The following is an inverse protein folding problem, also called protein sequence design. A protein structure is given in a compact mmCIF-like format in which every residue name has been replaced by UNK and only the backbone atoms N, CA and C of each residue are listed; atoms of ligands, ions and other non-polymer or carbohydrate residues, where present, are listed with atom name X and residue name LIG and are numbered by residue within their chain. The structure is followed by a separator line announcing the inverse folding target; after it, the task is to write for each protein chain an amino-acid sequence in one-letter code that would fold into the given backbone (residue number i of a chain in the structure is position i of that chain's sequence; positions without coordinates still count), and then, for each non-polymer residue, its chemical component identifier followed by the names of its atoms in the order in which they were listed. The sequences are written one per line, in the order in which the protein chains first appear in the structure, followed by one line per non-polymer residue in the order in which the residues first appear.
data_IF_681606532152
#
_entry.id   IF_681606532152
#
_cell.length_a   1.000
_cell.length_b   1.000
_cell.length_c   1.000
_cell.angle_alpha   90.00
_cell.angle_beta   90.00
_cell.angle_gamma   90.00
#
_symmetry.space_group_name_H-M   'P 1'
#
loop_
_entity.id
_entity.type
_entity.pdbx_description
1 polymer ?
#
# COMPACT_ATOMS: atom_id res chain seq x y z
N UNK A 1 -13.87 -70.66 -40.57
CA UNK A 1 -12.70 -70.55 -39.99
C UNK A 1 -13.25 -69.07 -39.24
N UNK A 2 -12.90 -69.14 -38.10
CA UNK A 2 -13.23 -67.95 -36.64
C UNK A 2 -11.90 -67.35 -36.86
N UNK A 3 -12.36 -65.85 -36.68
CA UNK A 3 -10.91 -65.28 -36.65
C UNK A 3 -11.20 -64.26 -35.10
N UNK A 4 -10.53 -64.27 -33.97
CA UNK A 4 -10.94 -64.22 -33.02
C UNK A 4 -10.36 -62.50 -32.74
N UNK A 5 -10.95 -62.19 -31.59
CA UNK A 5 -10.11 -61.22 -31.04
C UNK A 5 -9.04 -59.84 -32.13
N UNK A 6 -9.17 -58.71 -31.68
CA UNK A 6 -9.15 -57.92 -30.10
C UNK A 6 -9.45 -56.90 -30.29
N UNK A 7 -10.78 -55.95 -29.44
CA UNK A 7 -10.81 -54.70 -29.69
C UNK A 7 -9.91 -54.32 -28.70
N UNK A 8 -8.52 -53.99 -28.79
CA UNK A 8 -8.27 -53.00 -28.30
C UNK A 8 -8.19 -51.51 -27.35
N UNK A 9 -8.85 -51.00 -26.59
CA UNK A 9 -9.00 -50.17 -26.34
C UNK A 9 -8.09 -49.38 -25.74
N UNK A 10 -7.35 -47.96 -26.45
CA UNK A 10 -6.88 -47.84 -26.03
C UNK A 10 -7.23 -46.54 -25.21
N UNK A 11 -6.69 -46.88 -23.59
CA UNK A 11 -7.05 -46.30 -22.42
C UNK A 11 -6.10 -44.97 -22.45
N UNK A 12 -5.97 -43.90 -23.15
CA UNK A 12 -5.40 -42.43 -22.86
C UNK A 12 -5.22 -42.08 -21.44
N UNK A 13 -4.21 -42.34 -20.58
CA UNK A 13 -3.83 -41.57 -19.65
C UNK A 13 -3.39 -40.36 -19.81
N UNK A 14 -4.66 -39.74 -19.36
CA UNK A 14 -4.66 -37.92 -19.23
C UNK A 14 -3.93 -37.74 -17.94
N UNK A 15 -3.09 -37.97 -18.24
CA UNK A 15 -1.85 -37.01 -16.63
C UNK A 15 -2.88 -35.41 -16.42
N UNK A 16 -3.45 -35.44 -14.85
CA UNK A 16 -4.14 -34.71 -14.71
C UNK A 16 -3.47 -33.76 -14.59
N UNK A 17 -3.28 -32.48 -15.09
CA UNK A 17 -2.69 -31.29 -15.05
C UNK A 17 -3.61 -30.57 -13.78
N UNK A 18 -3.03 -31.39 -12.94
CA UNK A 18 -3.67 -30.55 -11.45
C UNK A 18 -2.77 -29.02 -11.64
N UNK A 19 -3.79 -27.84 -12.56
CA UNK A 19 -3.27 -26.79 -12.40
C UNK A 19 -4.34 -26.25 -11.03
N UNK A 20 -3.89 -26.87 -9.69
CA UNK A 20 -3.60 -26.06 -8.64
C UNK A 20 -2.62 -25.20 -8.62
N UNK A 21 -2.69 -24.26 -8.95
CA UNK A 21 -2.65 -22.78 -9.06
C UNK A 21 -3.09 -22.35 -7.81
N UNK A 22 -3.13 -22.95 -6.67
CA UNK A 22 -3.92 -22.90 -5.22
C UNK A 22 -2.81 -21.50 -4.39
N UNK A 23 -2.83 -20.24 -5.62
CA UNK A 23 -2.44 -19.04 -4.89
C UNK A 23 -3.43 -18.25 -5.86
N UNK A 24 -5.18 -17.89 -5.60
CA UNK A 24 -5.61 -17.05 -6.21
C UNK A 24 -4.60 -15.65 -6.15
N UNK A 25 -4.89 -14.88 -7.99
CA UNK A 25 -3.96 -13.96 -8.05
C UNK A 25 -4.81 -12.83 -7.63
N UNK A 26 -6.09 -13.47 -6.61
CA UNK A 26 -6.57 -11.83 -5.78
C UNK A 26 -6.80 -12.57 -4.30
N UNK A 27 -5.05 -12.35 -3.60
CA UNK A 27 -5.35 -12.14 -1.99
C UNK A 27 -5.08 -10.80 -2.42
N UNK A 28 -5.85 -9.60 -2.36
CA UNK A 28 -6.07 -8.87 -1.92
C UNK A 28 -5.63 -8.12 -0.60
N UNK A 29 -4.39 -8.11 -0.33
CA UNK A 29 -4.32 -7.67 0.96
C UNK A 29 -4.69 -6.84 1.23
N UNK A 30 -5.26 -6.62 2.05
CA UNK A 30 -6.47 -4.78 2.38
C UNK A 30 -5.62 -4.93 3.36
N UNK A 31 -3.90 -4.12 3.66
CA UNK A 31 -3.37 -3.73 4.31
C UNK A 31 -3.73 -2.07 4.74
N UNK A 32 -4.39 -1.81 6.00
CA UNK A 32 -5.12 -0.12 6.05
C UNK A 32 -3.85 0.26 6.62
N UNK A 33 -3.12 1.64 5.81
CA UNK A 33 -1.91 2.65 6.69
C UNK A 33 -2.38 2.93 7.66
N UNK A 34 -1.02 2.63 8.53
CA UNK A 34 -1.35 3.77 9.98
C UNK A 34 -0.13 4.51 10.24
N UNK A 35 -0.46 5.60 10.57
CA UNK A 35 0.53 6.81 10.94
C UNK A 35 0.66 6.82 12.14
N UNK A 36 1.73 6.61 12.64
CA UNK A 36 2.12 7.08 14.41
C UNK A 36 2.89 8.11 14.36
N UNK A 37 3.73 8.83 13.45
CA UNK A 37 4.00 9.99 14.03
C UNK A 37 4.34 11.21 12.42
N UNK A 38 4.51 12.13 13.07
CA UNK A 38 4.83 13.53 11.47
C UNK A 38 5.40 14.21 12.11
N UNK A 39 6.89 14.35 10.73
CA UNK A 39 7.96 15.00 11.53
C UNK A 39 8.54 15.93 10.43
N UNK A 40 8.26 17.38 10.66
CA UNK A 40 7.92 18.78 11.52
C UNK A 40 6.75 18.16 12.11
N UNK A 41 5.89 18.10 12.94
CA UNK A 41 4.65 18.77 13.39
C UNK A 41 3.89 20.29 12.79
N UNK A 42 4.89 20.78 12.41
CA UNK A 42 4.34 22.18 11.77
C UNK A 42 5.73 22.59 10.81
N UNK A 43 4.81 22.70 9.90
CA UNK A 43 5.50 23.33 8.18
C UNK A 43 4.68 24.37 7.98
N UNK A 44 5.30 25.02 6.63
CA UNK A 44 5.05 25.99 5.99
C UNK A 44 4.66 24.85 4.47
N UNK A 45 3.76 26.14 3.73
CA UNK A 45 3.58 25.21 2.37
C UNK A 45 5.17 25.44 1.63
N UNK A 46 5.56 24.14 0.66
CA UNK A 46 6.55 23.64 -0.22
C UNK A 46 7.69 22.90 0.61
N UNK A 47 7.81 23.03 2.55
CA UNK A 47 8.51 22.20 2.97
C UNK A 47 8.28 20.75 2.81
N UNK A 48 9.57 20.31 3.74
CA UNK A 48 9.55 18.91 3.34
C UNK A 48 9.32 18.30 4.88
N UNK A 49 8.55 17.44 5.04
CA UNK A 49 7.94 17.18 6.09
C UNK A 49 7.81 15.05 5.76
N UNK A 50 8.53 14.33 6.82
CA UNK A 50 7.95 12.66 7.03
C UNK A 50 6.91 12.29 7.99
N UNK A 51 6.28 11.04 6.89
CA UNK A 51 5.21 10.55 8.27
C UNK A 51 6.21 9.39 8.46
N UNK A 52 5.98 8.58 9.50
CA UNK A 52 6.74 7.41 9.99
C UNK A 52 5.22 6.38 10.00
N UNK A 53 5.11 5.38 10.39
CA UNK A 53 3.77 4.40 10.27
C UNK A 53 4.33 3.16 9.44
N UNK A 54 3.22 2.24 8.73
CA UNK A 54 3.39 1.17 8.16
C UNK A 54 2.50 0.72 7.43
N UNK A 55 2.22 0.18 6.38
CA UNK A 55 1.59 0.14 5.41
C UNK A 55 1.41 0.97 4.12
N UNK A 56 2.72 1.61 4.06
CA UNK A 56 2.50 2.40 2.96
C UNK A 56 3.30 1.32 1.85
N UNK A 57 2.74 2.19 0.68
CA UNK A 57 3.21 1.32 -0.47
C UNK A 57 4.83 1.86 -0.67
N UNK A 58 5.38 1.17 -1.35
CA UNK A 58 7.27 1.03 -1.57
C UNK A 58 7.28 1.13 -2.88
N UNK A 59 6.01 2.20 -3.79
CA UNK A 59 6.18 2.80 -4.82
C UNK A 59 5.69 4.13 -4.29
N UNK A 60 6.10 5.49 -4.00
CA UNK A 60 6.26 6.74 -3.60
C UNK A 60 4.57 7.42 -4.12
N UNK A 61 4.29 7.23 -5.30
CA UNK A 61 3.35 7.95 -6.14
C UNK A 61 2.14 6.89 -5.99
N UNK A 62 1.51 6.05 -5.40
CA UNK A 62 0.55 5.21 -4.71
C UNK A 62 0.37 5.65 -3.64
N UNK A 63 1.09 6.24 -2.45
CA UNK A 63 0.99 7.14 -1.22
C UNK A 63 0.07 8.30 -1.49
N UNK A 64 -0.60 9.01 -1.53
CA UNK A 64 -1.66 9.85 -1.35
C UNK A 64 -1.49 10.35 -0.40
N UNK A 65 -1.07 11.66 0.38
CA UNK A 65 -1.20 11.94 1.40
C UNK A 65 -2.07 13.68 1.08
N UNK A 66 -3.04 13.10 2.04
CA UNK A 66 -4.20 14.47 1.93
C UNK A 66 -4.03 15.77 3.44
N UNK A 67 -3.62 16.86 2.99
CA UNK A 67 -3.74 17.83 4.10
C UNK A 67 -4.65 19.10 4.54
N UNK A 68 -5.73 18.61 5.20
CA UNK A 68 -6.85 19.66 4.83
C UNK A 68 -7.66 19.46 3.64
N UNK A 69 -7.56 20.81 2.97
CA UNK A 69 -8.69 20.57 1.63
C UNK A 69 -7.44 20.64 0.31
N UNK A 70 -6.04 20.07 0.31
CA UNK A 70 -5.18 19.88 -0.33
C UNK A 70 -4.71 18.12 -0.39
N UNK A 71 -4.30 17.80 -1.28
CA UNK A 71 -3.65 16.43 -1.40
C UNK A 71 -2.15 16.14 -2.40
N UNK A 72 -1.25 15.76 -2.16
CA UNK A 72 -0.25 15.49 -3.06
C UNK A 72 0.20 13.76 -3.18
N UNK A 73 0.81 13.08 -3.61
CA UNK A 73 1.86 11.92 -2.94
C UNK A 73 3.14 11.66 -2.69
N UNK A 74 3.61 11.11 -1.84
CA UNK A 74 5.10 11.09 -1.62
C UNK A 74 5.60 11.05 -2.72
N UNK A 75 7.04 11.60 -2.47
CA UNK A 75 8.33 11.76 -2.79
C UNK A 75 9.29 10.47 -2.84
N UNK A 76 9.34 9.85 -1.42
CA UNK A 76 10.36 9.04 -0.87
C UNK A 76 9.55 7.62 -0.54
N UNK A 77 9.83 6.67 -0.06
CA UNK A 77 9.70 5.85 0.37
C UNK A 77 10.90 4.73 1.18
N UNK A 78 11.34 4.32 2.68
CA UNK A 78 12.12 4.13 3.46
C UNK A 78 11.42 2.89 3.91
N UNK A 79 12.32 2.25 4.42
CA UNK A 79 12.45 1.58 5.89
C UNK A 79 13.01 2.09 7.10
N UNK A 80 12.03 2.06 8.22
CA UNK A 80 13.18 2.62 8.88
C UNK A 80 14.05 1.81 9.70
N UNK A 81 15.19 2.30 10.18
CA UNK A 81 16.21 1.33 10.81
C UNK A 81 16.89 2.39 12.00
N UNK A 82 16.78 1.61 13.42
CA UNK A 82 16.32 0.98 13.72
C UNK A 82 14.71 0.39 13.63
N UNK A 83 13.89 -0.16 13.55
CA UNK A 83 12.36 -0.17 13.97
C UNK A 83 12.06 0.54 15.05
N UNK A 84 11.53 0.93 15.18
CA UNK A 84 10.32 1.58 16.52
C UNK A 84 8.90 1.21 16.47
N UNK A 85 8.30 1.20 17.68
CA UNK A 85 7.04 0.65 18.38
C UNK A 85 6.04 1.01 16.82
N UNK A 86 5.46 0.60 15.52
CA UNK A 86 4.56 1.08 14.89
C UNK A 86 5.50 2.31 13.85
N UNK A 87 6.87 2.28 14.04
CA UNK A 87 7.38 2.95 12.91
C UNK A 87 8.54 2.20 12.55
N UNK A 88 7.87 1.18 11.41
CA UNK A 88 8.13 0.54 10.23
C UNK A 88 8.69 0.69 9.21
N UNK A 89 8.11 2.27 8.78
CA UNK A 89 8.35 2.64 7.27
C UNK A 89 8.15 4.35 7.58
N UNK A 90 8.74 5.19 6.52
CA UNK A 90 8.78 6.65 6.42
C UNK A 90 8.46 6.63 4.97
N UNK A 91 8.09 8.11 4.85
CA UNK A 91 7.04 8.69 3.36
C UNK A 91 7.95 10.09 3.75
N UNK A 92 8.73 10.73 2.66
CA UNK A 92 8.15 11.85 2.93
C UNK A 92 7.40 12.50 1.29
N UNK A 93 7.08 14.09 1.60
CA UNK A 93 5.79 14.49 0.75
C UNK A 93 6.81 16.33 1.02
N UNK A 94 6.12 17.16 0.25
CA UNK A 94 6.36 18.18 0.47
C UNK A 94 4.99 18.48 0.49
N UNK A 95 4.67 19.97 1.85
CA UNK A 95 3.37 20.57 1.77
C UNK A 95 2.65 21.39 0.49
N UNK A 96 1.46 20.71 0.16
CA UNK A 96 0.95 21.10 -1.47
C UNK A 96 0.44 22.91 -1.09
N UNK A 97 0.55 23.40 -2.14
CA UNK A 97 -0.08 24.82 -2.35
C UNK A 97 -1.24 24.75 -1.88
N UNK A 98 -2.09 26.11 -1.29
CA UNK A 98 -3.58 26.26 -0.93
C UNK A 98 -3.47 25.64 0.33
N UNK A 99 -3.11 24.70 0.71
CA UNK A 99 -3.40 24.20 2.28
C UNK A 99 -3.58 25.47 2.98
N UNK A 100 -5.45 25.52 4.07
CA UNK A 100 -5.27 26.34 4.93
C UNK A 100 -4.62 26.64 6.04
N UNK A 101 -4.02 27.69 6.83
CA UNK A 101 -3.18 27.90 7.75
C UNK A 101 -3.71 27.88 8.80
N UNK A 102 -3.18 27.10 10.08
CA UNK A 102 -3.83 26.09 10.93
C UNK A 102 -3.73 24.87 11.16
N UNK A 103 -4.24 24.32 11.89
CA UNK A 103 -4.08 23.03 12.34
C UNK A 103 -4.81 22.18 11.80
N UNK A 104 -4.55 21.72 10.78
CA UNK A 104 -4.94 20.59 9.67
C UNK A 104 -4.50 18.91 9.73
N UNK A 105 -5.75 18.34 9.68
CA UNK A 105 -6.08 17.10 9.49
C UNK A 105 -4.99 16.49 8.71
N UNK A 106 -4.59 15.98 8.91
CA UNK A 106 -4.07 14.66 7.89
C UNK A 106 -3.93 12.94 7.89
N UNK A 107 -4.00 12.69 6.46
CA UNK A 107 -4.36 10.74 6.56
C UNK A 107 -3.56 10.48 5.54
N UNK A 108 -3.25 9.15 4.75
CA UNK A 108 -2.49 8.55 3.83
C UNK A 108 -3.36 7.75 3.40
N UNK A 109 -3.76 7.60 1.76
CA UNK A 109 -4.74 6.68 1.03
C UNK A 109 -3.35 5.81 0.51
N UNK A 110 -3.39 4.47 0.55
CA UNK A 110 -2.98 3.40 -0.47
C UNK A 110 -4.01 2.67 -1.12
N UNK A 111 -4.09 2.72 -2.17
CA UNK A 111 -5.35 2.32 -3.21
C UNK A 111 -6.68 2.60 -2.70
N UNK A 112 -7.70 2.02 -1.99
CA UNK A 112 -9.07 1.85 -1.70
C UNK A 112 -8.75 2.31 0.35
N UNK A 113 -7.47 2.00 0.60
CA UNK A 113 -7.15 2.23 2.24
C UNK A 113 -7.15 3.07 2.89
N UNK A 114 -7.45 3.92 3.77
CA UNK A 114 -7.28 5.51 4.28
C UNK A 114 -6.46 5.13 6.05
N UNK A 115 -5.36 6.06 5.83
CA UNK A 115 -5.22 5.73 7.30
C UNK A 115 -5.69 6.36 8.55
N UNK A 116 -5.45 5.99 9.90
CA UNK A 116 -6.14 6.70 11.18
C UNK A 116 -6.07 8.32 10.97
N UNK A 117 -7.54 8.79 11.22
CA UNK A 117 -7.52 10.25 11.18
C UNK A 117 -7.18 11.22 12.50
N UNK A 118 -6.73 10.35 13.11
CA UNK A 118 -6.67 11.37 14.37
C UNK A 118 -5.16 11.93 14.42
N UNK A 119 -4.40 12.41 13.14
CA UNK A 119 -2.97 12.95 12.82
C UNK A 119 -3.48 14.51 12.40
N UNK A 120 -2.94 15.40 13.12
CA UNK A 120 -2.48 16.37 12.54
C UNK A 120 -1.40 16.94 12.24
N UNK A 121 -1.46 18.27 11.28
CA UNK A 121 -0.30 19.17 10.87
C UNK A 121 -0.50 20.55 11.28
N UNK A 122 0.07 21.25 12.07
CA UNK A 122 0.46 22.40 11.94
C UNK A 122 0.84 23.47 10.62
N UNK A 123 0.13 24.04 9.77
CA UNK A 123 0.79 25.12 8.54
C UNK A 123 0.65 26.70 8.88
N UNK A 124 2.19 26.91 8.77
CA UNK A 124 2.29 28.57 9.56
C UNK A 124 2.02 29.57 8.50
#
# INVERSE_FOLDING_TARGET
MQFFLSLMAIVFVTCGTDGNTGISSDISLNITPVITRISPSSAVTGDEVTIFGLGFSVVPQKNIISVGNAATSAETYSLVSPPAEGEIESITFRVPAGVTVGANSIFVTVGENTSNANMNITIN
#
